data_IF_388215380766
#
_entry.id   IF_388215380766
#
_cell.length_a   1.000
_cell.length_b   1.000
_cell.length_c   1.000
_cell.angle_alpha   90.00
_cell.angle_beta   90.00
_cell.angle_gamma   90.00
#
_symmetry.space_group_name_H-M   'P 1'
#
loop_
_entity.id
_entity.type
_entity.pdbx_description
1 polymer ?
#
# COMPACT_ATOMS: atom_id res chain seq x y z
N UNK A 1 -8.48 -20.01 5.34
CA UNK A 1 -9.29 -18.99 6.63
C UNK A 1 -10.04 -17.78 6.25
N UNK A 2 -9.23 -16.77 5.32
CA UNK A 2 -10.38 -15.72 4.90
C UNK A 2 -11.63 -16.41 3.95
N UNK A 3 -11.11 -17.30 3.54
CA UNK A 3 -11.95 -18.31 2.09
C UNK A 3 -13.21 -18.94 2.88
N UNK A 4 -12.80 -18.87 4.34
CA UNK A 4 -13.73 -20.13 4.96
C UNK A 4 -14.54 -19.02 5.66
N UNK A 5 -14.00 -17.92 5.99
CA UNK A 5 -15.17 -16.95 6.77
C UNK A 5 -15.75 -16.03 5.58
N UNK A 6 -15.37 -15.89 4.57
CA UNK A 6 -16.27 -15.36 3.52
C UNK A 6 -16.68 -15.84 2.37
N UNK A 7 -17.32 -17.02 2.19
CA UNK A 7 -17.51 -17.66 1.14
C UNK A 7 -17.83 -16.91 0.22
N UNK A 8 -18.75 -15.92 0.07
CA UNK A 8 -19.30 -14.97 -0.93
C UNK A 8 -18.47 -14.31 -1.61
N UNK A 9 -17.01 -13.99 -1.09
CA UNK A 9 -16.30 -13.24 -1.70
C UNK A 9 -15.24 -14.21 -2.78
N UNK A 10 -14.89 -13.14 -3.46
CA UNK A 10 -14.25 -14.21 -4.78
C UNK A 10 -12.59 -14.20 -3.86
N UNK A 11 -12.24 -15.05 -3.44
CA UNK A 11 -10.94 -14.98 -2.95
C UNK A 11 -9.84 -15.25 -4.03
N UNK A 12 -10.25 -15.25 -5.46
CA UNK A 12 -8.98 -15.20 -6.57
C UNK A 12 -8.29 -14.17 -6.70
N UNK A 13 -9.23 -12.57 -5.78
CA UNK A 13 -8.60 -11.54 -6.09
C UNK A 13 -8.24 -10.62 -4.56
N UNK A 14 -7.40 -9.71 -4.41
CA UNK A 14 -6.97 -9.13 -3.38
C UNK A 14 -8.23 -8.38 -2.40
N UNK A 15 -9.10 -8.13 -3.29
CA UNK A 15 -10.59 -7.63 -2.10
C UNK A 15 -10.68 -8.65 -1.19
N UNK A 16 -10.78 -10.01 -1.37
CA UNK A 16 -10.88 -11.02 0.48
C UNK A 16 -10.08 -10.32 1.56
N UNK A 17 -9.21 -9.69 1.16
CA UNK A 17 -8.13 -9.28 2.35
C UNK A 17 -9.10 -7.70 2.88
N UNK A 18 -9.67 -7.32 2.25
CA UNK A 18 -10.54 -6.13 2.97
C UNK A 18 -11.71 -6.68 3.72
N UNK A 19 -12.37 -8.02 3.07
CA UNK A 19 -13.61 -8.24 3.62
C UNK A 19 -13.37 -8.43 5.12
N UNK A 20 -14.21 -8.44 6.06
CA UNK A 20 -14.42 -8.49 7.58
C UNK A 20 -13.21 -7.56 8.48
N UNK A 21 -12.22 -6.00 7.93
CA UNK A 21 -11.44 -5.82 8.19
C UNK A 21 -12.13 -4.59 9.31
N UNK A 22 -13.32 -4.15 9.29
CA UNK A 22 -14.25 -3.46 10.13
C UNK A 22 -14.04 -4.45 11.40
N UNK A 23 -14.71 -5.31 11.13
CA UNK A 23 -14.76 -6.42 12.20
C UNK A 23 -14.07 -7.11 13.34
N UNK A 24 -12.54 -7.26 12.50
CA UNK A 24 -11.24 -7.21 13.29
C UNK A 24 -10.82 -5.96 13.89
N UNK A 25 -11.10 -4.67 13.28
CA UNK A 25 -10.67 -3.83 14.03
C UNK A 25 -11.52 -3.22 15.41
N UNK A 26 -12.81 -3.30 15.42
CA UNK A 26 -13.90 -3.13 16.56
C UNK A 26 -14.16 -4.29 17.42
N UNK A 27 -13.51 -5.72 17.08
CA UNK A 27 -13.51 -6.78 17.86
C UNK A 27 -12.01 -6.71 18.91
N UNK A 28 -11.42 -6.20 18.35
CA UNK A 28 -9.99 -5.52 19.03
C UNK A 28 -10.07 -5.00 20.51
N UNK A 29 -9.88 -5.71 21.04
CA UNK A 29 -9.37 -5.47 22.62
C UNK A 29 -8.32 -4.47 23.06
N UNK A 30 -7.37 -4.39 21.94
CA UNK A 30 -6.14 -3.96 22.31
C UNK A 30 -6.25 -2.67 22.00
N UNK A 31 -4.81 -1.90 22.96
CA UNK A 31 -4.67 -0.15 23.07
C UNK A 31 -4.24 0.07 22.20
N UNK A 32 -3.70 -1.10 21.49
CA UNK A 32 -2.65 -0.41 20.05
C UNK A 32 -3.05 -1.68 19.01
N UNK A 33 -3.25 -1.31 17.87
CA UNK A 33 -3.49 -2.59 17.05
C UNK A 33 -2.43 -2.59 15.38
N UNK A 34 -1.86 -3.22 14.96
CA UNK A 34 -1.05 -3.17 13.55
C UNK A 34 -1.77 -4.35 12.69
N UNK A 35 -2.21 -3.72 11.96
CA UNK A 35 -2.47 -5.11 10.66
C UNK A 35 -2.38 -4.36 9.55
N UNK A 36 -1.33 -5.53 9.19
CA UNK A 36 -0.44 -6.19 7.92
C UNK A 36 -1.37 -6.48 6.56
N UNK A 37 -1.70 -5.76 5.50
CA UNK A 37 -2.16 -6.43 4.41
C UNK A 37 -0.93 -6.61 3.52
N UNK A 38 -1.06 -7.72 3.05
CA UNK A 38 0.13 -8.05 2.03
C UNK A 38 -0.91 -8.10 1.03
N UNK A 39 -0.95 -7.44 -0.15
CA UNK A 39 -1.43 -7.71 -1.72
C UNK A 39 -0.45 -7.95 -2.99
N UNK A 40 -1.17 -8.79 -4.12
CA UNK A 40 -0.29 -9.30 -5.01
C UNK A 40 -0.42 -8.75 -6.52
N UNK A 41 -1.94 -7.81 -6.27
CA UNK A 41 -2.44 -7.46 -7.18
C UNK A 41 -1.56 -6.81 -8.75
N UNK A 42 -0.60 -6.00 -8.29
CA UNK A 42 -0.14 -5.64 -9.23
C UNK A 42 1.58 -6.42 -9.53
N UNK A 43 1.39 -8.02 -9.15
CA UNK A 43 2.85 -8.70 -9.01
C UNK A 43 2.52 -9.86 -10.63
N UNK A 44 3.95 -9.14 -11.45
CA UNK A 44 3.78 -10.03 -12.90
C UNK A 44 3.77 -11.69 -12.79
N UNK A 45 3.94 -12.03 -14.14
CA UNK A 45 3.42 -11.60 -15.09
C UNK A 45 2.43 -11.82 -15.82
N UNK A 46 1.16 -12.38 -14.91
CA UNK A 46 0.05 -12.82 -15.63
C UNK A 46 -0.93 -11.19 -14.88
N UNK A 47 -0.69 -10.58 -14.95
CA UNK A 47 -1.33 -8.77 -14.54
C UNK A 47 -3.20 -9.08 -14.98
N UNK A 48 -3.50 -9.84 -16.08
CA UNK A 48 -4.73 -9.92 -16.76
C UNK A 48 -5.25 -10.88 -16.18
N UNK A 49 -5.17 -11.19 -15.01
CA UNK A 49 -5.91 -12.74 -14.05
C UNK A 49 -5.59 -12.02 -12.23
N UNK A 50 -5.39 -10.63 -12.29
CA UNK A 50 -5.16 -9.79 -10.96
C UNK A 50 -6.16 -9.03 -10.47
N UNK A 51 -7.17 -9.03 -11.23
CA UNK A 51 -8.19 -7.89 -11.19
C UNK A 51 -9.26 -8.52 -11.70
N UNK A 52 -10.64 -8.14 -11.02
CA UNK A 52 -12.01 -8.56 -11.39
C UNK A 52 -12.40 -7.52 -12.85
N UNK A 53 -13.06 -8.42 -13.91
CA UNK A 53 -13.26 -7.65 -15.14
C UNK A 53 -14.03 -6.40 -14.95
N UNK A 54 -14.83 -6.00 -14.21
CA UNK A 54 -15.23 -4.45 -13.86
C UNK A 54 -14.20 -3.53 -14.20
N UNK A 55 -12.81 -4.26 -13.49
CA UNK A 55 -11.79 -3.13 -13.39
C UNK A 55 -11.25 -3.55 -15.22
N UNK A 56 -11.34 -3.91 -15.73
CA UNK A 56 -10.83 -3.89 -16.94
C UNK A 56 -10.99 -3.20 -17.93
N UNK A 57 -10.65 -1.57 -17.56
CA UNK A 57 -10.66 -0.55 -18.35
C UNK A 57 -9.86 0.07 -19.77
N UNK A 58 -9.02 -0.31 -19.53
CA UNK A 58 -7.81 -0.31 -20.32
C UNK A 58 -7.85 -1.54 -21.49
N UNK A 59 -7.86 -1.72 -22.57
CA UNK A 59 -7.86 -2.46 -23.52
C UNK A 59 -7.33 -2.47 -25.12
N UNK A 60 -6.86 -3.81 -25.77
CA UNK A 60 -6.75 -4.77 -25.13
C UNK A 60 -5.72 -5.03 -24.17
N UNK A 61 -5.29 -6.49 -22.99
CA UNK A 61 -4.92 -6.53 -23.00
C UNK A 61 -4.21 -7.69 -23.28
N UNK A 62 -2.81 -8.12 -23.02
CA UNK A 62 -2.03 -9.71 -23.05
C UNK A 62 -2.14 -10.16 -21.76
N UNK A 63 -2.55 -11.90 -22.46
CA UNK A 63 -2.61 -12.84 -22.02
C UNK A 63 -1.72 -13.76 -21.80
N UNK A 64 -0.21 -13.82 -22.31
CA UNK A 64 0.74 -14.62 -22.44
C UNK A 64 1.53 -14.20 -21.27
N UNK A 65 2.43 -14.92 -20.39
CA UNK A 65 3.66 -14.96 -19.59
C UNK A 65 4.76 -14.53 -20.18
N UNK A 66 4.95 -14.35 -21.31
CA UNK A 66 6.09 -14.31 -22.03
C UNK A 66 5.92 -12.79 -22.46
N UNK A 67 6.43 -11.78 -21.73
CA UNK A 67 6.41 -10.54 -21.90
C UNK A 67 6.84 -9.88 -22.93
N UNK A 68 7.98 -10.38 -23.13
CA UNK A 68 8.81 -9.55 -24.12
C UNK A 68 8.21 -10.13 -25.33
N UNK A 69 7.46 -11.06 -25.32
CA UNK A 69 6.36 -11.38 -27.03
C UNK A 69 5.35 -10.78 -26.80
N UNK A 70 4.77 -10.08 -26.09
CA UNK A 70 3.55 -9.48 -25.52
C UNK A 70 3.52 -8.01 -26.63
N UNK A 71 2.75 -7.59 -27.12
CA UNK A 71 2.54 -6.31 -27.23
C UNK A 71 2.88 -5.24 -25.78
N UNK A 72 3.54 -4.34 -26.44
CA UNK A 72 3.80 -3.25 -24.91
C UNK A 72 3.00 -2.44 -24.52
N UNK A 73 1.61 -2.15 -25.26
CA UNK A 73 0.49 -1.31 -25.50
C UNK A 73 -0.43 -2.10 -24.40
N UNK A 74 -0.33 -3.21 -24.94
CA UNK A 74 -1.18 -4.47 -24.57
C UNK A 74 -1.01 -4.84 -23.03
N UNK A 75 0.26 -4.87 -22.68
CA UNK A 75 1.12 -5.46 -21.17
C UNK A 75 1.03 -3.80 -20.24
N UNK A 76 1.02 -3.14 -20.55
CA UNK A 76 0.96 -1.61 -19.71
C UNK A 76 -0.30 -1.83 -19.62
N UNK A 77 -1.41 -1.88 -20.58
CA UNK A 77 -2.89 -1.74 -20.50
C UNK A 77 -3.25 -2.68 -19.18
N UNK A 78 -2.78 -4.12 -19.28
CA UNK A 78 -3.16 -4.74 -18.41
C UNK A 78 -2.33 -4.67 -16.74
N UNK A 79 -1.32 -4.14 -16.97
CA UNK A 79 -0.58 -3.58 -15.47
C UNK A 79 -1.11 -2.28 -15.34
N UNK A 80 -2.12 -1.20 -15.94
CA UNK A 80 -2.69 -0.09 -15.67
C UNK A 80 -3.92 -0.71 -15.23
N UNK A 81 -4.74 -1.38 -15.56
CA UNK A 81 -5.90 -2.30 -15.06
C UNK A 81 -5.76 -2.82 -13.59
N UNK A 82 -4.43 -3.28 -13.13
CA UNK A 82 -4.10 -3.66 -11.77
C UNK A 82 -4.07 -2.52 -10.75
N UNK A 83 -3.65 -1.17 -11.01
CA UNK A 83 -3.03 -0.40 -10.91
C UNK A 83 -4.61 0.44 -10.30
N UNK A 84 -5.26 0.38 -11.13
CA UNK A 84 -7.08 0.44 -10.75
C UNK A 84 -8.03 -0.44 -9.87
N UNK A 85 -7.38 -1.57 -9.81
CA UNK A 85 -7.58 -2.21 -8.85
C UNK A 85 -7.00 -2.08 -7.76
N UNK A 86 -5.63 -1.91 -7.52
CA UNK A 86 -5.15 -1.27 -6.03
C UNK A 86 -5.56 -0.67 -5.55
N UNK A 87 -5.88 1.26 -6.57
CA UNK A 87 -6.42 2.22 -5.93
C UNK A 87 -7.87 2.07 -5.55
N UNK A 88 -8.52 1.28 -5.80
CA UNK A 88 -9.83 0.76 -5.52
C UNK A 88 -9.74 -0.15 -3.88
N UNK A 89 -8.71 -1.08 -3.97
CA UNK A 89 -8.66 -1.67 -2.48
C UNK A 89 -7.77 -0.75 -1.24
N UNK A 90 -6.99 0.32 -1.93
CA UNK A 90 -6.65 1.60 -0.94
C UNK A 90 -7.84 2.03 -0.74
N UNK A 91 -8.52 3.14 -1.38
CA UNK A 91 -9.84 3.26 -0.93
C UNK A 91 -10.97 2.53 -0.02
N UNK A 92 -10.93 1.72 -0.46
CA UNK A 92 -11.79 0.38 0.42
C UNK A 92 -11.78 0.45 2.09
N UNK A 93 -10.38 0.38 1.96
CA UNK A 93 -9.58 0.51 3.34
C UNK A 93 -9.63 1.44 4.18
N UNK A 94 -9.24 2.83 3.61
CA UNK A 94 -9.41 4.10 3.92
C UNK A 94 -10.77 4.59 4.63
N UNK A 95 -11.94 3.35 3.34
CA UNK A 95 -13.59 4.03 3.83
C UNK A 95 -14.02 2.87 5.64
N UNK A 96 -13.04 1.86 5.52
CA UNK A 96 -13.01 1.31 6.56
C UNK A 96 -12.99 2.27 7.70
N UNK A 97 -11.82 2.65 7.73
CA UNK A 97 -10.91 3.42 8.41
C UNK A 97 -11.55 4.53 8.74
N UNK A 98 -12.24 5.39 7.63
CA UNK A 98 -13.22 6.71 8.09
C UNK A 98 -14.36 6.33 9.06
N UNK A 99 -14.54 5.02 8.83
CA UNK A 99 -16.40 4.91 9.89
C UNK A 99 -15.72 4.60 11.20
N UNK A 100 -14.55 4.24 11.71
CA UNK A 100 -13.95 3.96 13.02
C UNK A 100 -13.85 5.24 14.06
N UNK A 101 -15.15 5.37 14.64
CA UNK A 101 -15.04 6.84 15.47
C UNK A 101 -14.10 6.53 17.13
N UNK A 102 -13.62 5.53 17.56
CA UNK A 102 -13.40 5.38 18.91
C UNK A 102 -12.02 5.32 18.97
N UNK A 103 -11.42 5.33 18.07
CA UNK A 103 -9.74 5.39 17.60
C UNK A 103 -9.24 6.11 16.66
N UNK A 104 -7.62 6.79 17.13
CA UNK A 104 -6.99 7.06 15.90
C UNK A 104 -6.60 5.93 14.84
N UNK A 105 -6.65 6.39 13.60
CA UNK A 105 -6.35 5.61 12.52
C UNK A 105 -5.40 6.11 11.80
N UNK A 106 -4.47 5.74 11.08
CA UNK A 106 -3.31 5.75 9.80
C UNK A 106 -3.81 4.61 9.12
N UNK A 107 -3.15 4.55 8.05
CA UNK A 107 -2.60 3.82 6.71
C UNK A 107 -1.47 4.42 6.04
N UNK A 108 -0.48 3.29 6.06
CA UNK A 108 0.50 3.05 5.00
C UNK A 108 0.33 2.76 3.95
N UNK A 109 0.53 2.93 2.66
CA UNK A 109 0.11 2.11 1.81
C UNK A 109 2.01 2.37 1.16
N UNK A 110 2.79 1.20 0.66
CA UNK A 110 3.87 1.30 0.63
C UNK A 110 3.92 -0.33 -0.20
N UNK A 111 4.69 -0.29 -1.85
CA UNK A 111 5.07 -0.87 -2.43
C UNK A 111 6.39 -1.63 -2.05
N UNK A 112 6.81 -3.03 -2.38
CA UNK A 112 7.93 -3.23 -1.89
C UNK A 112 9.01 -3.60 -3.01
N UNK A 113 8.40 -3.29 -4.05
CA UNK A 113 9.41 -2.63 -5.36
C UNK A 113 8.04 -2.60 -6.79
N UNK A 114 8.85 -1.75 -7.75
CA UNK A 114 8.35 -1.44 -8.83
C UNK A 114 8.34 -2.69 -9.71
N UNK A 115 7.82 -2.12 -11.10
CA UNK A 115 7.88 -3.42 -12.29
C UNK A 115 8.40 -2.75 -13.28
N UNK A 116 9.06 -3.20 -14.53
CA UNK A 116 9.36 -3.33 -15.03
C UNK A 116 8.46 -3.66 -16.50
N UNK A 117 8.38 -2.79 -17.69
CA UNK A 117 7.35 -3.22 -18.47
C UNK A 117 7.93 -2.89 -19.84
N UNK A 118 9.15 -3.52 -19.62
CA UNK A 118 9.90 -3.18 -21.05
C UNK A 118 10.92 -2.18 -21.73
N UNK A 119 10.91 -1.20 -20.29
CA UNK A 119 12.11 -0.02 -20.21
C UNK A 119 13.50 -0.72 -20.49
N UNK A 120 14.20 -0.28 -21.77
CA UNK A 120 15.69 -0.96 -21.86
C UNK A 120 15.60 -2.08 -22.66
N UNK A 121 14.49 -3.27 -22.73
CA UNK A 121 14.29 -4.48 -22.98
C UNK A 121 14.32 -5.27 -21.58
N UNK A 122 13.77 -4.62 -20.05
CA UNK A 122 13.69 -5.23 -18.97
C UNK A 122 12.63 -5.76 -18.61
N UNK A 123 12.33 -6.62 -18.19
CA UNK A 123 10.99 -6.99 -17.91
C UNK A 123 10.89 -7.59 -16.05
N UNK A 124 10.04 -7.28 -15.82
CA UNK A 124 9.43 -7.71 -13.52
C UNK A 124 10.27 -6.61 -13.55
N UNK A 125 11.08 -7.65 -11.66
CA UNK A 125 12.41 -6.83 -10.50
C UNK A 125 12.68 -7.80 -10.73
N UNK A 126 13.80 -7.28 -9.48
CA UNK A 126 14.73 -8.69 -9.55
C UNK A 126 16.41 -7.69 -9.70
N UNK A 127 16.95 -7.27 -10.62
CA UNK A 127 17.95 -6.68 -11.03
C UNK A 127 18.93 -7.23 -9.96
N UNK A 128 20.24 -7.25 -9.96
CA UNK A 128 21.52 -8.08 -9.32
C UNK A 128 21.93 -6.82 -8.40
N UNK A 129 21.68 -5.64 -8.64
CA UNK A 129 21.91 -3.88 -7.72
C UNK A 129 20.70 -3.08 -7.98
N UNK A 130 20.69 -2.28 -7.07
CA UNK A 130 20.00 -0.89 -6.82
C UNK A 130 20.25 -0.22 -8.24
N UNK A 131 21.69 -0.22 -8.40
CA UNK A 131 22.57 0.69 -9.30
C UNK A 131 22.37 0.50 -10.66
N UNK A 132 21.56 -0.95 -11.42
CA UNK A 132 21.38 -1.28 -12.69
C UNK A 132 20.03 -1.55 -12.82
N UNK A 133 19.07 -1.60 -11.81
CA UNK A 133 17.56 -1.31 -11.93
C UNK A 133 17.21 -0.11 -12.28
N UNK A 134 16.47 0.12 -13.34
CA UNK A 134 15.53 0.44 -13.71
C UNK A 134 14.58 1.32 -12.70
N UNK A 135 14.00 2.84 -12.95
CA UNK A 135 13.70 3.12 -11.96
C UNK A 135 12.46 3.36 -12.18
N UNK A 136 11.94 2.49 -12.43
CA UNK A 136 10.50 1.71 -12.56
C UNK A 136 10.31 0.60 -11.28
N UNK A 137 11.76 -0.07 -11.40
CA UNK A 137 11.80 -0.48 -10.21
C UNK A 137 12.19 -0.47 -9.07
N UNK A 138 12.40 1.34 -8.55
CA UNK A 138 12.78 1.61 -7.69
C UNK A 138 11.59 2.51 -7.05
N UNK A 139 11.14 3.82 -7.96
CA UNK A 139 10.81 4.32 -7.58
C UNK A 139 9.01 3.84 -7.79
N UNK A 140 8.99 4.16 -6.21
CA UNK A 140 7.75 3.48 -5.62
C UNK A 140 6.59 4.35 -5.57
N UNK A 141 5.64 3.86 -5.02
CA UNK A 141 4.13 4.67 -4.60
C UNK A 141 4.40 4.16 -2.97
N UNK A 142 4.21 5.84 -2.59
CA UNK A 142 3.92 5.50 -0.73
C UNK A 142 3.04 6.91 -0.31
N UNK A 143 1.86 5.90 0.10
CA UNK A 143 0.70 6.59 0.22
C UNK A 143 0.32 6.97 1.57
N UNK A 144 -0.08 7.91 2.37
CA UNK A 144 -0.47 7.95 4.24
C UNK A 144 -1.45 8.24 3.65
N UNK A 145 -2.78 7.75 4.54
CA UNK A 145 -4.03 8.31 5.25
C UNK A 145 -3.64 8.44 6.20
N UNK A 146 -4.22 9.71 7.11
CA UNK A 146 -4.07 10.34 8.34
C UNK A 146 -5.64 10.62 8.82
N UNK A 147 -6.27 9.60 9.54
CA UNK A 147 -7.25 10.27 10.42
C UNK A 147 -7.22 10.79 11.88
N UNK A 148 -5.92 10.94 12.31
CA UNK A 148 -5.56 11.19 13.61
C UNK A 148 -5.22 12.76 13.49
N UNK A 149 -5.30 13.48 14.88
CA UNK A 149 -4.51 14.44 14.95
C UNK A 149 -2.95 15.06 14.58
N UNK A 150 -2.61 13.93 14.63
CA UNK A 150 -0.87 13.92 14.45
C UNK A 150 -0.55 14.91 12.97
N UNK A 151 0.55 15.76 12.86
CA UNK A 151 1.01 16.25 11.82
C UNK A 151 1.75 15.45 11.20
N UNK A 152 1.49 15.80 9.53
CA UNK A 152 2.56 15.10 8.98
C UNK A 152 3.96 15.80 8.77
N UNK A 153 5.16 15.14 8.82
CA UNK A 153 6.13 15.79 8.06
C UNK A 153 6.00 16.55 6.88
N UNK A 154 6.50 17.70 6.38
CA UNK A 154 7.27 17.78 5.00
C UNK A 154 8.18 16.97 4.85
N UNK A 155 8.53 16.43 3.61
CA UNK A 155 9.84 15.15 3.29
C UNK A 155 9.82 15.62 1.89
N UNK A 156 11.12 15.51 1.37
CA UNK A 156 11.48 15.43 0.06
C UNK A 156 11.07 14.47 -0.60
N UNK A 157 11.52 13.51 0.21
CA UNK A 157 12.05 11.79 -0.34
C UNK A 157 11.47 11.24 0.84
N UNK A 158 10.61 9.73 0.50
CA UNK A 158 10.29 8.73 1.34
C UNK A 158 11.08 7.52 1.13
N UNK A 159 11.45 6.41 1.86
CA UNK A 159 11.65 5.33 1.42
C UNK A 159 11.01 4.23 2.26
N UNK A 160 11.35 2.82 2.46
CA UNK A 160 10.89 2.10 2.95
C UNK A 160 11.52 1.75 4.54
N UNK A 161 12.26 2.29 4.86
CA UNK A 161 12.82 2.81 6.30
C UNK A 161 12.10 3.97 7.20
N UNK A 162 11.07 4.15 6.60
CA UNK A 162 10.33 5.04 7.36
C UNK A 162 9.25 4.72 7.56
N UNK A 163 8.99 3.53 6.62
CA UNK A 163 7.81 2.85 7.34
C UNK A 163 7.89 2.23 8.74
N UNK A 164 8.66 1.47 9.19
CA UNK A 164 9.14 1.21 10.41
C UNK A 164 9.08 1.95 11.78
N UNK A 165 9.78 3.06 11.62
CA UNK A 165 9.74 3.95 12.18
C UNK A 165 8.23 5.15 12.64
N UNK A 166 7.73 5.24 11.69
CA UNK A 166 6.25 5.70 11.46
C UNK A 166 5.39 4.68 11.85
N UNK A 167 5.39 3.80 12.20
CA UNK A 167 4.48 2.52 12.59
C UNK A 167 5.16 2.64 14.59
N UNK A 168 5.99 2.48 14.55
CA UNK A 168 6.34 2.93 16.11
C UNK A 168 5.76 3.86 16.74
N UNK A 169 6.08 5.35 15.99
CA UNK A 169 6.09 6.51 16.46
C UNK A 169 4.69 6.83 16.78
N UNK A 170 3.81 6.30 15.82
CA UNK A 170 2.18 6.31 15.48
C UNK A 170 1.46 5.32 16.72
N UNK A 171 2.13 4.22 16.96
CA UNK A 171 1.18 3.49 18.11
C UNK A 171 2.64 3.63 19.43
N UNK A 172 2.93 4.59 19.63
CA UNK A 172 3.58 5.16 20.61
C UNK A 172 4.55 4.15 21.60
N UNK A 173 5.75 3.76 20.54
CA UNK A 173 6.07 2.61 20.87
C UNK A 173 7.65 2.87 20.85
N UNK A 174 8.63 2.77 21.35
CA UNK A 174 9.87 2.61 21.55
C UNK A 174 10.93 0.95 21.01
N UNK A 175 11.58 1.29 20.32
CA UNK A 175 12.49 0.20 20.68
C UNK A 175 14.10 0.59 20.74
N UNK A 176 15.07 -0.12 20.61
CA UNK A 176 16.68 0.36 20.56
C UNK A 176 16.69 0.87 18.59
N UNK A 177 16.08 -0.04 17.88
CA UNK A 177 16.47 0.68 16.35
C UNK A 177 15.53 1.54 16.01
N UNK A 178 14.86 1.96 17.05
CA UNK A 178 13.79 3.59 16.49
C UNK A 178 14.35 4.68 16.35
N UNK A 179 14.50 5.33 15.47
CA UNK A 179 14.76 6.62 15.20
C UNK A 179 13.42 8.06 14.89
N UNK A 180 13.60 8.61 15.28
CA UNK A 180 12.18 9.71 15.33
C UNK A 180 12.34 11.07 14.05
N UNK A 181 13.74 10.91 13.57
CA UNK A 181 14.02 11.36 12.30
C UNK A 181 13.06 10.87 11.10
N UNK A 182 13.07 9.26 11.05
CA UNK A 182 12.68 8.44 10.28
C UNK A 182 11.14 8.58 10.33
N UNK A 183 10.98 8.69 11.23
CA UNK A 183 9.17 9.00 11.10
C UNK A 183 8.43 10.01 10.54
N UNK A 184 7.41 9.60 9.66
CA UNK A 184 6.67 10.45 8.52
C UNK A 184 6.01 11.28 9.39
N UNK A 185 5.57 11.00 11.31
CA UNK A 185 4.73 11.93 11.89
C UNK A 185 5.91 12.75 12.60
N UNK A 186 5.26 14.30 12.50
CA UNK A 186 5.73 15.31 13.81
C UNK A 186 5.70 14.81 15.16
N UNK A 187 6.54 15.04 16.24
CA UNK A 187 7.17 15.04 17.22
C UNK A 187 5.78 15.34 17.86
N UNK A 188 5.16 14.84 19.25
CA UNK A 188 3.63 14.96 20.23
C UNK A 188 4.42 16.37 20.56
N UNK A 189 5.22 16.65 21.21
CA UNK A 189 6.13 17.87 21.89
C UNK A 189 5.65 19.22 21.44
N UNK A 190 5.21 19.69 19.88
CA UNK A 190 4.71 20.63 19.36
C UNK A 190 3.25 21.03 19.58
N UNK A 191 2.61 20.66 20.34
CA UNK A 191 1.18 20.65 20.89
C UNK A 191 0.91 21.46 22.51
N UNK A 192 1.83 21.95 22.76
CA UNK A 192 1.55 22.68 24.18
C UNK A 192 2.01 24.05 24.38
N UNK A 193 2.63 24.44 23.15
CA UNK A 193 2.94 26.26 23.34
C UNK A 193 2.01 26.96 22.56
N UNK A 194 0.66 26.79 22.40
CA UNK A 194 -0.43 27.79 21.95
C UNK A 194 -1.60 28.21 23.09
N UNK A 195 -1.20 27.64 24.38
CA UNK A 195 -2.25 27.64 25.21
C UNK A 195 -1.46 28.32 26.51
N UNK A 196 -1.01 29.05 26.37
CA UNK A 196 -0.43 29.86 27.48
C UNK A 196 -0.87 32.26 27.35
N UNK A 197 -1.44 32.45 26.86
CA UNK A 197 -1.39 33.52 26.99
C UNK A 197 -2.93 34.47 26.59
N UNK A 198 -3.76 34.63 27.46
CA UNK A 198 -4.79 35.30 27.01
C UNK A 198 -5.31 35.12 28.96
#
# INVERSE_FOLDING_TARGET
RLRELYPDADGRYDGILVEGLREEIEMSTACKTLIIIHTSTSHGPTYNKKYPVEFERFTPVCNTVEMAKADRAELINAYDNTILYTDYLIHSVIEVLRGVDDRKCAMIYVSDHGESLGEGGVYMHGMVSASMAPKEQIEIPFIVWNGSDRELKELSEVGHYHTFHSVMDFLDMRSDFYNEEYSIFCAAACQSSQQSDL
#
